data_IF_911109267109
#
_entry.id   IF_911109267109
#
_cell.length_a   1.000
_cell.length_b   1.000
_cell.length_c   1.000
_cell.angle_alpha   90.00
_cell.angle_beta   90.00
_cell.angle_gamma   90.00
#
_symmetry.space_group_name_H-M   'P 1'
#
loop_
_entity.id
_entity.type
_entity.pdbx_description
1 polymer ?
#
# COMPACT_ATOMS: atom_id res chain seq x y z
N UNK A 1 -18.74 5.28 -7.30
CA UNK A 1 -18.23 6.47 -6.51
C UNK A 1 -16.91 6.97 -7.17
N UNK A 2 -16.39 8.07 -7.52
CA UNK A 2 -15.88 9.06 -8.14
C UNK A 2 -14.66 9.07 -7.35
N UNK A 3 -13.16 8.84 -6.72
CA UNK A 3 -12.28 8.83 -6.28
C UNK A 3 -12.30 10.85 -6.64
N UNK A 4 -11.97 11.02 -5.15
CA UNK A 4 -11.82 12.77 -5.48
C UNK A 4 -9.89 12.51 -5.47
N UNK A 5 -9.73 13.22 -5.89
CA UNK A 5 -8.46 13.29 -6.65
C UNK A 5 -7.68 14.92 -6.58
N UNK A 6 -8.91 15.68 -5.64
CA UNK A 6 -7.89 16.97 -4.89
C UNK A 6 -7.00 16.69 -3.91
N UNK A 7 -5.75 17.71 -4.38
CA UNK A 7 -4.45 17.71 -3.24
C UNK A 7 -5.23 17.76 -2.08
N UNK A 8 -4.96 16.85 -1.05
CA UNK A 8 -5.16 17.45 0.50
C UNK A 8 -4.24 18.19 1.33
N UNK A 9 -2.83 18.28 0.75
CA UNK A 9 -2.05 18.78 1.32
C UNK A 9 -0.80 18.09 2.32
N UNK A 10 -1.45 16.61 2.26
CA UNK A 10 -0.71 15.28 2.95
C UNK A 10 0.19 14.81 1.86
N UNK A 11 1.46 14.83 2.21
CA UNK A 11 2.38 14.14 1.42
C UNK A 11 2.96 12.93 1.74
N UNK A 12 3.74 11.66 0.93
CA UNK A 12 3.97 10.38 1.48
C UNK A 12 5.11 10.21 0.67
N UNK A 13 5.94 9.23 1.43
CA UNK A 13 6.74 8.47 -0.16
C UNK A 13 5.77 7.57 -0.91
N UNK A 14 6.24 7.27 -1.88
CA UNK A 14 5.42 6.59 -2.69
C UNK A 14 6.42 6.15 -3.35
N UNK A 15 6.49 4.45 -3.68
CA UNK A 15 6.53 3.61 -4.25
C UNK A 15 6.45 1.85 -4.72
N UNK A 16 6.81 1.48 -5.12
CA UNK A 16 6.69 0.00 -5.94
C UNK A 16 7.33 -1.07 -6.27
N UNK A 17 7.76 -1.89 -5.83
CA UNK A 17 8.91 -3.10 -5.78
C UNK A 17 8.47 -4.00 -5.48
N UNK A 18 8.10 -4.72 -7.35
CA UNK A 18 7.69 -5.96 -6.92
C UNK A 18 8.73 -7.16 -6.93
N UNK A 19 8.84 -8.45 -5.89
CA UNK A 19 10.09 -9.18 -5.94
C UNK A 19 11.20 -8.18 -5.20
N UNK A 20 10.39 -7.31 -4.65
CA UNK A 20 11.72 -6.47 -3.54
C UNK A 20 11.54 -6.60 -1.96
N UNK A 21 12.51 -5.89 -1.35
CA UNK A 21 12.13 -6.19 0.15
C UNK A 21 11.75 -4.84 0.47
N UNK A 22 12.52 -3.61 -0.08
CA UNK A 22 12.70 -2.39 -0.29
C UNK A 22 12.62 -1.68 -1.78
N UNK A 23 12.31 -0.49 -1.66
CA UNK A 23 12.23 0.30 -3.16
C UNK A 23 14.02 1.02 -2.92
N UNK A 24 14.16 0.51 -4.10
CA UNK A 24 15.74 1.47 -4.36
C UNK A 24 15.27 2.70 -4.70
N UNK A 25 14.30 3.68 -4.70
CA UNK A 25 14.00 4.34 -4.93
C UNK A 25 12.74 4.71 -4.94
N UNK A 26 12.68 6.44 -3.86
CA UNK A 26 11.73 6.33 -3.73
C UNK A 26 10.71 8.21 -4.08
N UNK A 27 9.26 8.29 -4.35
CA UNK A 27 9.25 9.93 -4.60
C UNK A 27 8.00 9.71 -3.53
N UNK A 28 8.21 11.25 -3.61
CA UNK A 28 7.33 12.12 -2.61
C UNK A 28 6.07 12.65 -3.36
N UNK A 29 4.89 12.05 -2.99
CA UNK A 29 3.64 11.81 -3.71
C UNK A 29 2.56 12.74 -2.73
N UNK A 30 1.88 13.60 -3.77
CA UNK A 30 0.95 14.06 -2.44
C UNK A 30 -0.75 13.21 -2.68
N UNK A 31 -0.68 12.83 -1.61
CA UNK A 31 -2.29 12.61 -1.20
C UNK A 31 -3.35 13.10 -1.60
N UNK A 32 -4.27 12.71 -1.73
CA UNK A 32 -5.68 13.19 -2.88
C UNK A 32 -7.14 12.16 -1.62
N UNK A 33 -8.07 13.75 -1.87
CA UNK A 33 -9.18 13.53 -0.99
C UNK A 33 -8.97 13.03 0.53
N UNK A 34 -9.13 11.99 0.60
CA UNK A 34 -9.33 11.16 2.04
C UNK A 34 -7.86 10.95 2.64
N UNK A 35 -6.90 10.58 1.77
CA UNK A 35 -5.68 9.69 2.19
C UNK A 35 -4.73 11.19 2.94
N UNK A 36 -4.80 10.66 4.53
CA UNK A 36 -4.33 11.36 5.54
C UNK A 36 -3.03 10.04 5.93
N UNK A 37 -2.87 9.18 5.51
CA UNK A 37 -1.95 7.76 6.31
C UNK A 37 -0.75 7.62 5.11
N UNK A 38 -0.02 7.65 5.54
CA UNK A 38 1.49 6.69 4.70
C UNK A 38 1.17 5.33 4.91
N UNK A 39 1.15 4.78 4.29
CA UNK A 39 1.34 3.02 3.65
C UNK A 39 2.78 2.75 3.93
N UNK A 40 3.05 1.61 4.52
CA UNK A 40 4.10 0.70 4.32
C UNK A 40 4.02 -0.53 3.97
N UNK A 41 4.32 -1.27 3.32
CA UNK A 41 3.60 -2.43 3.23
C UNK A 41 5.06 -3.73 2.60
N UNK A 42 5.02 -4.47 3.19
CA UNK A 42 5.90 -5.30 2.65
C UNK A 42 5.91 -6.84 3.34
N UNK A 43 5.75 -7.89 1.89
CA UNK A 43 5.33 -8.89 2.82
C UNK A 43 5.07 -9.60 1.59
N UNK A 44 5.23 -11.16 1.51
CA UNK A 44 4.72 -12.11 0.29
C UNK A 44 3.41 -12.03 0.37
N UNK A 45 2.74 -11.93 -1.08
CA UNK A 45 1.11 -11.80 -1.62
C UNK A 45 1.32 -12.45 -2.73
N UNK A 46 0.31 -13.36 -2.81
CA UNK A 46 -0.59 -13.67 -4.57
C UNK A 46 -2.31 -13.34 -4.47
N UNK A 47 -2.48 -13.53 -5.68
CA UNK A 47 -3.53 -13.60 -5.86
C UNK A 47 -4.20 -15.33 -5.95
N UNK A 48 -5.22 -15.83 -5.49
CA UNK A 48 -5.75 -17.63 -5.68
C UNK A 48 -5.12 -17.97 -7.44
N UNK A 49 -4.56 -18.74 -7.30
CA UNK A 49 -4.34 -19.28 -8.62
C UNK A 49 -2.93 -18.75 -9.24
N UNK A 50 -2.11 -17.53 -8.19
CA UNK A 50 -1.04 -17.16 -9.12
C UNK A 50 0.42 -17.06 -8.08
N UNK A 51 1.45 -16.96 -8.65
CA UNK A 51 2.76 -17.63 -8.01
C UNK A 51 3.04 -16.74 -6.98
N UNK A 52 3.54 -16.76 -5.75
CA UNK A 52 3.64 -15.98 -4.47
C UNK A 52 4.85 -14.95 -4.55
N UNK A 53 4.55 -13.96 -4.74
CA UNK A 53 5.46 -12.56 -4.93
C UNK A 53 5.89 -11.76 -3.50
N UNK A 54 7.21 -11.04 -3.40
CA UNK A 54 7.39 -10.38 -2.39
C UNK A 54 7.38 -9.25 -3.05
N UNK A 55 6.39 -8.40 -2.05
CA UNK A 55 6.12 -6.77 -2.19
C UNK A 55 6.25 -6.22 -1.35
N UNK A 56 6.97 -5.07 -2.40
CA UNK A 56 6.83 -3.74 -0.94
C UNK A 56 6.69 -2.21 -1.60
N UNK A 57 5.33 -1.71 -0.50
CA UNK A 57 4.65 -0.89 -1.18
C UNK A 57 5.10 0.44 -0.58
N UNK A 58 4.67 1.67 -0.69
CA UNK A 58 4.85 2.83 -0.13
C UNK A 58 3.95 3.42 -1.07
N UNK A 59 3.22 4.57 -0.08
CA UNK A 59 1.63 4.74 -0.68
C UNK A 59 1.11 6.14 -0.05
N UNK A 60 -0.05 6.92 -0.58
CA UNK A 60 -0.52 7.41 0.31
C UNK A 60 -1.97 6.23 0.88
N UNK A 61 -2.71 6.00 1.96
CA UNK A 61 -4.06 5.22 2.18
C UNK A 61 -4.91 6.32 3.06
N UNK A 62 -6.14 5.81 3.09
CA UNK A 62 -6.99 6.18 3.83
C UNK A 62 -7.28 5.54 5.13
N UNK A 63 -7.97 6.32 6.05
CA UNK A 63 -7.89 5.71 7.52
C UNK A 63 -8.77 4.33 7.66
N UNK A 64 -9.28 4.09 6.93
CA UNK A 64 -10.27 2.68 6.99
C UNK A 64 -9.16 1.78 6.34
N UNK A 65 -9.08 2.32 5.11
CA UNK A 65 -7.53 1.32 4.35
C UNK A 65 -6.80 0.87 5.17
N UNK A 66 -6.23 1.89 6.04
CA UNK A 66 -5.45 1.39 7.50
C UNK A 66 -6.02 0.37 8.64
N UNK A 67 -7.42 0.35 8.56
CA UNK A 67 -7.94 -0.22 9.74
C UNK A 67 -8.20 -2.16 9.00
N UNK A 68 -8.18 -1.60 7.55
CA UNK A 68 -8.39 -3.27 7.24
C UNK A 68 -6.96 -3.84 6.47
N UNK A 69 -6.74 -5.14 7.12
CA UNK A 69 -5.57 -5.89 6.80
C UNK A 69 -5.74 -6.41 5.47
N UNK A 70 -4.43 -6.32 4.56
CA UNK A 70 -4.45 -7.19 3.54
C UNK A 70 -5.64 -8.59 3.33
N UNK A 71 -4.89 -9.32 4.64
CA UNK A 71 -5.53 -10.55 4.71
C UNK A 71 -7.22 -10.04 4.38
N UNK A 72 -7.66 -9.11 4.92
CA UNK A 72 -9.34 -9.26 4.54
C UNK A 72 -9.68 -9.11 3.34
N UNK A 73 -8.67 -9.06 2.01
CA UNK A 73 -8.60 -8.91 0.95
C UNK A 73 -9.47 -10.26 -0.11
N UNK A 74 -10.27 -10.93 -0.29
CA UNK A 74 -10.81 -12.35 -0.65
C UNK A 74 -10.02 -11.81 -1.86
N UNK A 75 -9.56 -13.51 -2.15
CA UNK A 75 -8.61 -13.70 -3.17
C UNK A 75 -7.54 -13.20 -3.11
N UNK A 76 -6.72 -12.26 -2.04
CA UNK A 76 -5.30 -12.41 -1.86
C UNK A 76 -5.23 -13.51 -0.84
N UNK A 77 -3.66 -13.85 -0.66
CA UNK A 77 -3.24 -14.57 0.14
C UNK A 77 -2.02 -13.18 0.69
N UNK A 78 -2.09 -13.52 1.92
CA UNK A 78 -0.60 -12.45 2.79
C UNK A 78 -0.02 -13.11 3.47
N UNK A 79 1.25 -13.14 3.83
CA UNK A 79 1.85 -13.86 4.58
C UNK A 79 3.15 -13.10 5.42
N UNK A 80 3.70 -13.27 6.27
CA UNK A 80 4.88 -12.57 6.76
C UNK A 80 5.08 -10.88 6.54
N UNK A 81 3.93 -10.82 6.26
CA UNK A 81 4.36 -9.22 6.30
C UNK A 81 3.78 -8.21 7.27
N UNK A 82 4.81 -6.83 6.80
CA UNK A 82 4.40 -5.97 7.73
C UNK A 82 3.80 -4.80 7.19
N UNK A 83 1.99 -4.87 7.43
CA UNK A 83 1.57 -3.57 6.94
C UNK A 83 0.99 -2.13 8.20
N UNK A 84 1.90 -1.07 7.89
CA UNK A 84 2.35 -0.18 8.78
C UNK A 84 1.27 1.55 8.50
N UNK A 85 0.43 1.83 9.07
CA UNK A 85 0.18 3.27 8.47
C UNK A 85 0.54 4.11 9.54
N UNK A 86 0.97 5.37 9.29
CA UNK A 86 1.98 6.82 9.95
C UNK A 86 1.25 8.13 9.12
#
# INVERSE_FOLDING_TARGET
MEKNQTENGHQCDACFSPEGIKCTENKTQKCTGNEFECLVFSGFANRAGDEIKKFYVLGCINNDGCLYDWDSLPGSEVFNSTFVCK
#
